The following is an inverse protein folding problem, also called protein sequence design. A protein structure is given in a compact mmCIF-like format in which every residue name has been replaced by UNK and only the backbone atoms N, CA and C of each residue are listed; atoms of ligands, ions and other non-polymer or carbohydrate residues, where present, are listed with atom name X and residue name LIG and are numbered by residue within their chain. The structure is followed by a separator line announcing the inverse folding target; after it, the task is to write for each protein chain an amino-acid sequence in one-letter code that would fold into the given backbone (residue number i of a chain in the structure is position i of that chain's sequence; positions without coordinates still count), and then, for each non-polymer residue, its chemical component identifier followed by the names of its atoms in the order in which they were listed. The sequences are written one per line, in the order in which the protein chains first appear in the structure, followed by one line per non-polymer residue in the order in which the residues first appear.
data_IF_393482068459
#
_entry.id   IF_393482068459
#
_cell.length_a   1.000
_cell.length_b   1.000
_cell.length_c   1.000
_cell.angle_alpha   90.00
_cell.angle_beta   90.00
_cell.angle_gamma   90.00
#
_symmetry.space_group_name_H-M   'P 1'
#
loop_
_entity.id
_entity.type
_entity.pdbx_description
1 polymer ?
#
# COMPACT_ATOMS: atom_id res chain seq x y z
N UNK A 1 11.46 -10.07 4.87
CA UNK A 1 11.05 -10.89 4.89
C UNK A 1 11.80 -12.05 5.73
N UNK A 2 11.75 -13.21 6.20
CA UNK A 2 12.92 -13.93 6.64
C UNK A 2 12.28 -15.57 6.69
N UNK A 3 13.38 -16.23 5.51
CA UNK A 3 13.72 -17.41 5.78
C UNK A 3 13.73 -18.26 6.59
N UNK A 4 13.73 -19.17 6.79
CA UNK A 4 14.03 -20.12 7.95
C UNK A 4 14.31 -21.62 7.82
N UNK A 5 15.90 -21.64 7.83
CA UNK A 5 15.84 -23.31 7.24
C UNK A 5 15.74 -24.26 8.28
N UNK A 6 15.40 -25.57 8.03
CA UNK A 6 15.43 -26.59 8.86
C UNK A 6 16.88 -27.22 8.65
N UNK A 7 17.13 -28.07 9.55
CA UNK A 7 18.64 -28.99 9.78
C UNK A 7 19.72 -28.11 9.87
N UNK A 8 20.80 -28.84 9.82
CA UNK A 8 22.31 -28.63 10.55
C UNK A 8 22.90 -27.45 9.32
N UNK A 9 23.42 -26.33 9.57
CA UNK A 9 24.27 -25.51 9.12
C UNK A 9 25.27 -26.26 8.05
N UNK A 10 25.61 -25.78 7.12
CA UNK A 10 26.26 -26.31 6.01
C UNK A 10 26.94 -25.45 5.75
N UNK A 11 28.82 -25.50 5.24
CA UNK A 11 29.69 -24.81 5.05
C UNK A 11 29.70 -24.45 3.54
N UNK A 12 28.66 -23.75 2.63
CA UNK A 12 28.33 -23.62 1.26
C UNK A 12 27.08 -22.72 1.39
N UNK A 13 27.20 -22.06 0.35
CA UNK A 13 25.65 -21.14 0.01
C UNK A 13 24.69 -22.66 -0.55
N UNK A 14 23.52 -21.96 0.03
CA UNK A 14 22.17 -22.89 -0.09
C UNK A 14 21.43 -22.15 -1.00
N UNK A 15 20.65 -22.24 -2.39
CA UNK A 15 19.58 -21.35 -3.18
C UNK A 15 17.97 -22.16 -2.36
N UNK A 16 17.68 -21.57 -2.45
CA UNK A 16 16.02 -21.63 -1.27
C UNK A 16 15.11 -20.76 -2.88
N UNK A 17 14.11 -22.23 -3.34
CA UNK A 17 13.84 -21.50 -5.18
C UNK A 17 11.87 -21.05 -4.22
N UNK A 18 11.58 -19.72 -4.88
CA UNK A 18 10.29 -19.13 -4.67
C UNK A 18 9.81 -19.32 -6.06
N UNK A 19 8.33 -19.57 -5.90
CA UNK A 19 6.86 -20.03 -6.81
C UNK A 19 5.80 -18.96 -6.88
N UNK A 20 5.76 -18.06 -7.31
CA UNK A 20 4.57 -17.66 -7.74
C UNK A 20 3.05 -18.53 -8.00
N UNK A 21 2.12 -18.63 -6.94
CA UNK A 21 0.73 -19.57 -7.49
C UNK A 21 -0.06 -18.40 -7.52
N UNK A 22 -0.34 -18.71 -9.58
CA UNK A 22 -0.94 -17.87 -10.06
C UNK A 22 -2.76 -18.04 -9.76
N UNK A 23 -2.80 -20.00 -9.35
CA UNK A 23 -4.35 -19.78 -9.34
C UNK A 23 -4.50 -19.12 -7.75
N UNK A 24 -3.66 -18.49 -6.79
CA UNK A 24 -4.28 -18.25 -5.66
C UNK A 24 -3.79 -16.51 -5.59
N UNK A 25 -3.59 -16.22 -6.81
CA UNK A 25 -2.54 -14.59 -6.73
C UNK A 25 -3.98 -13.70 -7.49
N UNK A 26 -3.93 -12.76 -7.41
CA UNK A 26 -4.59 -11.98 -8.01
C UNK A 26 -3.54 -10.60 -8.91
N UNK A 27 -2.71 -10.72 -7.88
CA UNK A 27 -1.76 -9.44 -8.42
C UNK A 27 -1.79 -10.09 -9.77
N UNK A 28 -1.28 -8.25 -10.45
CA UNK A 28 -0.88 -8.52 -11.81
C UNK A 28 1.06 -7.80 -11.92
N UNK A 29 1.62 -8.66 -12.63
CA UNK A 29 3.18 -8.59 -12.91
C UNK A 29 4.09 -6.81 -12.35
N UNK A 30 3.25 -5.54 -12.78
CA UNK A 30 2.91 -4.31 -12.45
C UNK A 30 3.07 -3.84 -11.18
N UNK A 31 2.44 -4.72 -10.05
CA UNK A 31 1.98 -4.83 -8.76
C UNK A 31 2.98 -4.97 -7.77
N UNK A 32 4.13 -5.53 -8.54
CA UNK A 32 5.05 -6.44 -7.37
C UNK A 32 6.50 -6.45 -7.73
N UNK A 33 7.78 -6.77 -7.33
CA UNK A 33 9.04 -7.43 -7.48
C UNK A 33 8.89 -8.48 -6.52
N UNK A 34 9.75 -9.85 -7.47
CA UNK A 34 9.88 -10.63 -5.83
C UNK A 34 11.02 -11.45 -6.03
N UNK A 35 12.03 -12.12 -5.27
CA UNK A 35 12.77 -12.09 -5.99
C UNK A 35 12.88 -14.22 -5.95
N UNK A 36 12.75 -14.28 -7.65
CA UNK A 36 12.68 -15.93 -7.77
C UNK A 36 13.40 -17.24 -7.05
N UNK A 37 14.89 -16.42 -6.40
CA UNK A 37 15.80 -17.76 -5.81
C UNK A 37 16.37 -16.35 -4.41
N UNK A 38 16.63 -17.46 -3.72
CA UNK A 38 17.68 -16.81 -2.61
C UNK A 38 18.57 -17.21 -1.60
N UNK A 39 19.49 -16.92 -1.80
CA UNK A 39 20.85 -17.48 -1.23
C UNK A 39 21.06 -17.41 -0.20
N UNK A 40 20.73 -18.25 0.62
CA UNK A 40 21.39 -18.65 2.22
C UNK A 40 22.89 -18.95 2.41
N UNK A 41 23.22 -17.92 2.91
CA UNK A 41 24.65 -18.03 3.09
C UNK A 41 25.36 -19.17 3.90
N UNK A 42 26.33 -19.57 3.18
CA UNK A 42 27.40 -20.68 4.37
C UNK A 42 27.15 -20.65 5.47
N UNK A 43 26.72 -21.47 6.43
CA UNK A 43 26.53 -21.71 7.77
C UNK A 43 25.75 -20.84 8.74
N UNK A 44 24.82 -20.39 7.66
CA UNK A 44 23.52 -19.46 8.08
C UNK A 44 22.29 -20.38 8.08
N UNK A 45 21.36 -20.40 8.73
CA UNK A 45 19.71 -20.85 8.56
C UNK A 45 19.32 -19.82 8.43
N UNK A 46 19.30 -18.62 8.93
CA UNK A 46 18.70 -17.81 7.93
C UNK A 46 18.15 -16.99 7.17
N UNK A 47 17.35 -16.75 6.11
CA UNK A 47 18.52 -15.29 5.00
C UNK A 47 17.12 -14.37 5.38
N UNK A 48 16.91 -12.61 4.95
CA UNK A 48 16.39 -11.88 4.41
C UNK A 48 16.01 -12.11 2.99
N UNK A 49 15.03 -11.58 2.77
CA UNK A 49 14.47 -11.07 1.25
C UNK A 49 13.71 -9.95 1.27
N UNK A 50 13.25 -9.20 0.38
CA UNK A 50 12.57 -8.03 0.39
C UNK A 50 11.92 -8.35 -0.78
N UNK A 51 10.64 -8.14 -0.55
CA UNK A 51 9.57 -8.34 -1.41
C UNK A 51 8.67 -6.63 -1.86
N UNK A 52 9.04 -6.24 -3.03
CA UNK A 52 8.61 -4.72 -3.12
C UNK A 52 6.82 -5.01 -3.87
N UNK A 53 6.11 -4.08 -2.89
CA UNK A 53 4.47 -4.00 -3.42
C UNK A 53 4.38 -2.58 -4.06
N UNK A 54 3.91 -2.31 -5.26
CA UNK A 54 3.90 -1.38 -6.06
C UNK A 54 2.01 -0.97 -6.03
N UNK A 55 2.52 0.26 -6.02
CA UNK A 55 1.07 1.16 -5.65
C UNK A 55 0.67 0.82 -7.44
N UNK A 56 -0.87 0.78 -7.47
CA UNK A 56 -1.29 0.74 -9.14
C UNK A 56 -2.89 1.84 -8.72
N UNK A 57 -3.19 2.11 -10.22
CA UNK A 57 -4.64 3.00 -9.77
C UNK A 57 -5.80 1.95 -9.33
N UNK A 58 -5.91 1.08 -9.66
CA UNK A 58 -6.34 -0.12 -9.48
C UNK A 58 -6.91 -0.51 -8.12
N UNK A 59 -5.84 -0.20 -7.37
CA UNK A 59 -5.91 -0.29 -5.74
C UNK A 59 -6.99 1.00 -5.21
N UNK A 60 -7.38 0.95 -5.81
CA UNK A 60 -7.78 2.54 -4.90
C UNK A 60 -9.27 1.63 -5.06
N UNK A 61 -10.14 0.66 -5.63
CA UNK A 61 -11.07 0.30 -6.10
C UNK A 61 -10.52 -1.15 -5.46
N UNK A 62 -9.73 -2.06 -5.32
CA UNK A 62 -9.91 -3.65 -4.78
C UNK A 62 -8.59 -4.01 -4.20
N UNK A 63 -8.84 -4.65 -3.14
CA UNK A 63 -7.59 -5.50 -2.77
C UNK A 63 -7.45 -6.67 -3.49
N UNK A 64 -5.57 -6.46 -3.82
CA UNK A 64 -5.19 -7.40 -4.33
C UNK A 64 -4.22 -8.19 -3.64
N UNK A 65 -3.89 -9.61 -3.62
CA UNK A 65 -3.46 -11.04 -3.49
C UNK A 65 -2.21 -10.99 -4.31
N UNK A 66 -1.31 -11.52 -3.63
CA UNK A 66 -0.33 -11.97 -4.16
C UNK A 66 0.44 -13.59 -2.80
N UNK A 67 0.67 -14.82 -3.70
CA UNK A 67 0.98 -15.59 -3.29
C UNK A 67 1.55 -16.73 -3.49
N UNK A 68 2.88 -16.19 -2.60
CA UNK A 68 4.45 -17.17 -2.79
C UNK A 68 4.68 -18.43 -1.68
N UNK A 69 4.95 -19.52 -2.18
CA UNK A 69 5.31 -20.61 -2.03
C UNK A 69 7.04 -20.86 -1.89
N UNK A 70 7.21 -21.78 -1.16
CA UNK A 70 8.74 -22.45 -1.65
C UNK A 70 8.51 -23.47 -2.19
N UNK A 71 9.14 -23.69 -3.26
CA UNK A 71 9.54 -24.89 -4.24
C UNK A 71 10.63 -25.62 -3.65
N UNK A 72 11.13 -26.94 -4.25
CA UNK A 72 11.90 -27.94 -4.02
C UNK A 72 13.33 -27.12 -4.79
N UNK A 73 14.39 -27.00 -4.35
CA UNK A 73 15.89 -26.84 -4.89
C UNK A 73 16.53 -28.13 -4.97
N UNK A 74 18.32 -27.93 -5.15
CA UNK A 74 18.72 -28.97 -5.40
C UNK A 74 19.25 -28.81 -3.96
N UNK A 75 19.65 -28.04 -2.99
CA UNK A 75 19.56 -27.74 -1.31
C UNK A 75 18.78 -28.29 -0.40
N UNK A 76 17.48 -27.50 -1.03
CA UNK A 76 16.30 -27.59 0.42
C UNK A 76 14.51 -28.48 -0.59
N UNK A 77 14.43 -29.43 -0.01
CA UNK A 77 13.29 -29.82 -0.15
C UNK A 77 11.99 -28.72 0.78
N UNK A 78 10.70 -28.79 0.56
CA UNK A 78 9.48 -27.79 0.93
C UNK A 78 9.30 -28.54 2.49
N UNK A 79 9.12 -27.18 3.53
CA UNK A 79 9.67 -28.07 4.71
C UNK A 79 7.77 -28.02 5.07
N UNK A 80 7.73 -27.86 6.44
CA UNK A 80 6.37 -27.82 6.79
C UNK A 80 5.23 -27.19 6.33
N UNK A 81 4.36 -27.41 5.34
CA UNK A 81 2.94 -27.06 4.40
C UNK A 81 2.57 -26.15 5.07
N UNK A 82 2.62 -25.36 6.25
CA UNK A 82 1.53 -24.57 6.98
C UNK A 82 2.45 -23.54 6.85
N UNK A 83 3.50 -23.52 6.53
CA UNK A 83 4.78 -22.53 6.76
C UNK A 83 5.79 -22.14 5.62
N UNK A 84 5.02 -23.21 4.50
CA UNK A 84 6.07 -23.08 3.05
C UNK A 84 5.68 -21.75 2.09
N UNK A 85 4.61 -20.68 2.91
CA UNK A 85 4.19 -19.83 2.12
C UNK A 85 4.19 -18.17 2.19
N UNK A 86 3.98 -17.85 1.81
CA UNK A 86 3.39 -16.10 2.35
C UNK A 86 2.37 -15.79 1.37
N UNK A 87 1.71 -14.85 1.89
CA UNK A 87 0.38 -14.40 1.38
C UNK A 87 0.27 -12.67 1.98
N UNK A 88 0.40 -12.38 0.66
CA UNK A 88 0.57 -10.42 0.80
C UNK A 88 -0.99 -10.40 0.29
N UNK A 89 -1.63 -9.14 1.36
CA UNK A 89 -3.00 -8.84 0.38
C UNK A 89 -2.75 -7.31 1.13
N UNK A 90 -3.13 -6.31 -0.19
CA UNK A 90 -2.97 -4.76 0.17
C UNK A 90 -3.61 -4.23 -1.09
N UNK A 91 -3.91 -2.75 -0.69
CA UNK A 91 -5.05 -2.21 -1.56
C UNK A 91 -4.85 -0.57 -1.05
N UNK A 92 -5.37 0.27 -1.59
CA UNK A 92 -5.53 1.90 -1.77
C UNK A 92 -6.80 2.37 -1.65
N UNK A 93 -7.73 1.41 -0.81
CA UNK A 93 -9.12 2.05 -0.87
C UNK A 93 -8.87 2.90 0.33
N UNK A 94 -9.77 3.77 0.31
CA UNK A 94 -9.82 5.30 1.30
C UNK A 94 -11.78 4.91 1.53
N UNK A 95 -11.50 4.87 2.86
CA UNK A 95 -13.41 4.48 3.46
C UNK A 95 -13.37 6.61 3.72
N UNK A 96 -14.64 6.19 3.69
CA UNK A 96 -15.46 7.70 4.30
C UNK A 96 -14.74 7.83 5.67
N UNK A 97 -14.23 9.04 6.39
CA UNK A 97 -14.58 9.44 7.94
C UNK A 97 -15.86 8.59 8.68
N UNK A 98 -15.70 8.93 9.64
CA UNK A 98 -16.81 8.47 10.43
C UNK A 98 -17.39 9.55 10.32
N UNK A 99 -17.18 10.84 10.83
CA UNK A 99 -16.86 12.03 11.44
C UNK A 99 -17.07 13.01 10.45
N UNK A 100 -17.09 12.88 9.47
CA UNK A 100 -17.38 13.84 7.96
C UNK A 100 -18.50 14.10 7.94
N UNK A 101 -19.89 13.64 7.85
CA UNK A 101 -20.69 14.63 7.94
C UNK A 101 -21.43 14.98 9.59
N UNK A 102 -20.55 14.84 10.76
CA UNK A 102 -20.97 15.19 11.88
C UNK A 102 -19.88 16.65 12.02
N UNK A 103 -18.39 16.76 11.53
CA UNK A 103 -17.55 17.84 12.21
C UNK A 103 -17.06 17.93 11.42
N UNK A 104 -16.27 17.46 9.70
CA UNK A 104 -15.44 17.49 8.91
C UNK A 104 -16.15 18.70 7.81
N UNK A 105 -17.63 18.31 7.49
CA UNK A 105 -18.10 18.92 6.23
C UNK A 105 -18.43 20.21 6.81
N UNK A 106 -18.63 20.94 7.90
CA UNK A 106 -18.00 22.34 8.64
C UNK A 106 -17.25 23.04 8.02
N UNK A 107 -16.32 22.29 7.73
CA UNK A 107 -15.04 22.97 7.56
C UNK A 107 -14.33 22.78 5.68
N UNK A 108 -14.73 21.36 5.45
CA UNK A 108 -13.80 21.05 3.92
C UNK A 108 -15.23 20.88 3.14
N UNK A 109 -16.01 21.23 3.42
CA UNK A 109 -17.77 20.87 2.77
C UNK A 109 -17.93 19.66 2.54
N UNK A 110 -18.83 19.20 1.25
CA UNK A 110 -19.20 17.75 0.64
C UNK A 110 -18.51 16.84 1.05
N UNK A 111 -18.39 16.02 1.19
CA UNK A 111 -17.55 15.05 1.06
C UNK A 111 -16.97 14.04 -0.57
N UNK A 112 -15.96 14.23 -0.68
CA UNK A 112 -15.84 13.08 -1.93
C UNK A 112 -14.76 12.55 -1.49
N UNK A 113 -14.51 11.14 -2.45
CA UNK A 113 -12.86 10.36 -2.43
C UNK A 113 -12.49 11.18 -2.67
N UNK A 114 -11.94 12.05 -4.13
CA UNK A 114 -10.70 12.65 -4.46
C UNK A 114 -10.25 13.79 -3.63
N UNK A 115 -11.64 14.32 -3.02
CA UNK A 115 -11.06 15.70 -1.97
C UNK A 115 -10.62 15.11 -0.83
N UNK A 116 -10.98 13.57 -0.34
CA UNK A 116 -10.48 13.35 0.91
C UNK A 116 -8.94 12.67 0.99
N UNK A 117 -8.91 12.24 -0.61
CA UNK A 117 -7.36 12.16 -0.73
C UNK A 117 -6.68 13.01 -1.10
N UNK A 118 -6.87 13.82 -1.75
CA UNK A 118 -6.06 15.47 -1.93
C UNK A 118 -5.29 15.85 -0.39
N UNK A 119 -6.21 15.57 0.51
CA UNK A 119 -6.27 16.21 1.59
C UNK A 119 -5.15 15.42 2.72
N UNK A 120 -5.56 13.87 2.38
CA UNK A 120 -3.98 13.20 2.75
C UNK A 120 -2.79 13.13 2.02
N UNK A 121 -2.88 13.34 0.91
CA UNK A 121 -1.43 13.89 0.14
C UNK A 121 -0.89 15.21 0.54
N UNK A 122 -1.65 16.14 0.59
CA UNK A 122 -0.66 17.18 0.89
C UNK A 122 -1.01 17.49 2.17
N UNK A 123 -1.47 16.88 3.24
CA UNK A 123 -1.17 17.54 4.73
C UNK A 123 -0.24 16.53 5.18
N UNK A 124 0.09 14.88 4.67
CA UNK A 124 0.55 13.64 4.78
C UNK A 124 0.06 13.25 6.12
N UNK A 125 -0.84 13.55 6.74
CA UNK A 125 -2.08 13.03 7.66
C UNK A 125 -3.76 12.56 7.52
N UNK A 126 -4.09 11.28 8.18
CA UNK A 126 -5.71 11.06 7.61
C UNK A 126 -6.12 11.40 9.01
N UNK A 127 -5.62 12.35 10.25
CA UNK A 127 -6.10 12.31 11.35
C UNK A 127 -7.05 13.89 11.51
N UNK A 128 -8.06 14.00 11.39
CA UNK A 128 -9.09 15.43 10.69
C UNK A 128 -9.96 14.73 12.16
N UNK A 129 -9.94 15.56 13.12
CA UNK A 129 -11.22 15.95 14.14
C UNK A 129 -10.87 17.02 14.95
N UNK A 130 -12.29 17.19 15.47
CA UNK A 130 -12.34 18.19 17.00
C UNK A 130 -12.02 17.96 17.85
N UNK A 131 -11.61 16.91 17.94
CA UNK A 131 -11.18 16.25 19.81
C UNK A 131 -9.71 16.29 19.61
N UNK A 132 -9.35 16.28 18.50
CA UNK A 132 -7.43 16.04 18.34
C UNK A 132 -6.96 17.61 17.89
N UNK A 133 -8.50 18.57 17.35
CA UNK A 133 -7.68 19.56 16.58
C UNK A 133 -8.15 20.74 17.07
N UNK A 134 -8.10 22.06 17.09
CA UNK A 134 -8.83 23.33 17.18
C UNK A 134 -9.65 23.88 16.10
N UNK A 135 -10.38 24.37 16.42
CA UNK A 135 -11.09 25.53 15.39
C UNK A 135 -9.85 25.79 14.40
N UNK A 136 -9.16 26.44 15.14
CA UNK A 136 -8.52 27.31 14.17
C UNK A 136 -7.33 26.49 13.62
N UNK A 137 -6.65 25.31 13.78
CA UNK A 137 -5.98 24.44 13.28
C UNK A 137 -6.81 23.59 12.11
N UNK A 138 -7.78 23.44 12.05
CA UNK A 138 -8.93 22.98 11.11
C UNK A 138 -8.47 23.94 9.89
N UNK A 139 -9.12 25.16 10.27
CA UNK A 139 -9.13 26.30 9.22
C UNK A 139 -7.90 26.37 8.75
N UNK A 140 -6.59 26.24 9.50
CA UNK A 140 -5.16 26.44 8.46
C UNK A 140 -5.21 25.42 7.72
N UNK A 141 -5.79 24.30 8.03
CA UNK A 141 -5.74 23.28 6.81
C UNK A 141 -6.43 23.60 5.57
N UNK A 142 -7.87 24.17 5.80
CA UNK A 142 -8.54 24.27 5.54
C UNK A 142 -8.02 25.60 3.68
N UNK A 143 -6.76 26.34 4.50
CA UNK A 143 -6.67 27.79 3.86
C UNK A 143 -5.61 27.09 2.76
N UNK A 144 -4.68 25.88 3.54
CA UNK A 144 -3.63 24.90 2.69
C UNK A 144 -4.40 24.85 1.77
N UNK A 145 -5.39 23.67 1.67
CA UNK A 145 -5.80 23.21 0.63
C UNK A 145 -6.67 23.70 -0.55
N UNK A 146 -6.93 25.40 0.01
CA UNK A 146 -7.34 26.19 -1.45
C UNK A 146 -6.03 26.75 -1.58
N UNK A 147 -4.85 26.50 -1.54
CA UNK A 147 -3.75 26.96 -1.88
C UNK A 147 -3.51 26.22 -2.92
N UNK A 148 -3.45 24.73 -2.01
CA UNK A 148 -2.99 23.69 -2.96
C UNK A 148 -3.45 23.16 -3.81
N UNK A 149 -4.83 23.49 -3.85
CA UNK A 149 -5.82 23.09 -5.01
C UNK A 149 -6.18 24.43 -6.07
N UNK A 150 -5.67 25.33 -5.84
CA UNK A 150 -5.08 26.49 -6.61
C UNK A 150 -3.67 26.14 -7.55
N UNK A 151 -2.83 26.15 -7.04
CA UNK A 151 -1.40 25.52 -7.76
C UNK A 151 -2.03 24.33 -8.61
N UNK A 152 -2.96 23.47 -7.84
CA UNK A 152 -3.11 22.24 -9.45
C UNK A 152 -3.73 22.60 -10.22
N UNK A 153 -4.84 23.76 -9.94
CA UNK A 153 -5.35 23.65 -11.35
C UNK A 153 -4.69 24.71 -12.05
N UNK A 154 -3.90 25.88 -11.47
CA UNK A 154 -2.76 26.66 -12.41
C UNK A 154 -1.88 25.27 -13.32
N UNK A 155 -1.56 24.26 -12.64
CA UNK A 155 -0.60 23.62 -13.41
C UNK A 155 -1.55 22.58 -14.58
N UNK A 156 -2.94 22.74 -14.30
CA UNK A 156 -3.48 21.65 -14.82
C UNK A 156 -4.52 22.38 -15.80
N UNK A 157 -4.20 23.57 -16.76
CA UNK A 157 -5.22 24.44 -16.86
C UNK A 157 -6.22 23.70 -17.89
N UNK A 158 -6.10 22.58 -18.10
CA UNK A 158 -7.41 21.58 -19.38
C UNK A 158 -7.86 21.26 -18.64
N UNK A 159 -7.77 20.92 -17.36
CA UNK A 159 -7.93 19.02 -16.31
C UNK A 159 -8.26 19.57 -14.85
N UNK A 160 -8.88 20.82 -14.77
CA UNK A 160 -9.08 20.79 -13.04
C UNK A 160 -9.27 19.66 -12.34
N UNK A 161 -9.33 19.67 -10.81
CA UNK A 161 -9.71 18.71 -10.01
C UNK A 161 -11.09 18.47 -9.76
N UNK A 162 -11.49 17.37 -10.59
CA UNK A 162 -12.53 16.84 -10.42
C UNK A 162 -12.68 15.69 -9.41
N UNK A 163 -13.81 15.61 -9.00
CA UNK A 163 -14.34 14.56 -7.79
C UNK A 163 -14.56 13.27 -8.94
N UNK A 164 -15.03 11.99 -7.93
CA UNK A 164 -16.03 11.14 -8.79
C UNK A 164 -16.92 11.23 -9.35
N UNK A 165 -17.93 12.00 -9.40
CA UNK A 165 -18.87 12.66 -9.92
C UNK A 165 -18.50 13.52 -11.33
N UNK A 166 -17.48 14.02 -11.08
CA UNK A 166 -17.07 15.20 -12.58
C UNK A 166 -17.38 16.37 -12.02
N UNK A 167 -17.47 16.57 -10.57
CA UNK A 167 -17.87 17.97 -9.71
C UNK A 167 -16.26 18.23 -9.59
N UNK A 168 -16.79 19.51 -9.78
CA UNK A 168 -15.53 20.34 -9.46
C UNK A 168 -15.29 20.22 -8.02
N UNK A 169 -13.80 19.79 -7.55
CA UNK A 169 -13.62 19.57 -5.92
C UNK A 169 -13.21 21.43 -5.31
N UNK A 170 -13.89 21.65 -4.51
CA UNK A 170 -13.59 22.87 -3.21
C UNK A 170 -13.45 22.78 -2.02
N UNK A 171 -12.72 23.58 -1.47
CA UNK A 171 -12.84 23.77 -0.03
C UNK A 171 -13.23 25.26 0.62
#
# INVERSE_FOLDING_TARGET
MTLHVMGNPVNKDRVANLELVSAQSTATSSQYSIPLQVTVPANQLTVDFTVDLLRTVELQEKTVRLYIKLAESADFKTGVVEQDHFLFKWNDVLSKPKNWETELKSVFGEYSLVKYRFMIDILDTATFSSETMSWAELNNYKIKMRNALTAYNEAHPTEPLKDENGQLVSF
#
